data_IF_343605660341
#
_entry.id   IF_343605660341
#
_cell.length_a   1.000
_cell.length_b   1.000
_cell.length_c   1.000
_cell.angle_alpha   90.00
_cell.angle_beta   90.00
_cell.angle_gamma   90.00
#
_symmetry.space_group_name_H-M   'P 1'
#
loop_
_entity.id
_entity.type
_entity.pdbx_description
1 polymer ?
#
# COMPACT_ATOMS: atom_id res chain seq x y z
N UNK A 1 12.01 10.42 -2.18
CA UNK A 1 12.06 9.19 -2.25
C UNK A 1 13.43 8.69 -2.17
N UNK A 2 13.54 7.12 -1.61
CA UNK A 2 14.45 6.26 -1.65
C UNK A 2 14.33 4.99 -2.51
N UNK A 3 14.97 4.32 -3.13
CA UNK A 3 15.13 2.93 -3.82
C UNK A 3 15.09 2.08 -2.89
N UNK A 4 13.98 0.59 -2.49
CA UNK A 4 14.22 -0.09 -1.48
C UNK A 4 13.86 -1.07 -1.99
N UNK A 5 13.51 -2.08 -1.48
CA UNK A 5 12.98 -3.60 -1.05
C UNK A 5 12.54 -3.81 0.48
N UNK A 6 11.74 -4.90 0.30
CA UNK A 6 11.03 -5.42 0.87
C UNK A 6 11.18 -7.22 0.89
N UNK A 7 10.91 -7.86 2.30
CA UNK A 7 11.10 -9.22 2.35
C UNK A 7 10.08 -9.94 3.07
N UNK A 8 9.84 -11.34 2.29
CA UNK A 8 8.48 -11.61 2.58
C UNK A 8 7.11 -11.58 2.21
N UNK A 9 7.30 -10.67 0.31
CA UNK A 9 6.46 -10.17 0.00
C UNK A 9 6.40 -10.60 -1.90
N UNK A 10 5.18 -10.43 -2.39
CA UNK A 10 5.13 -11.11 -3.50
C UNK A 10 4.65 -10.05 -4.60
N UNK A 11 4.60 -9.44 -5.47
CA UNK A 11 3.66 -9.14 -6.41
C UNK A 11 2.71 -10.05 -7.40
N UNK A 12 1.74 -9.52 -7.31
CA UNK A 12 0.78 -10.87 -8.46
C UNK A 12 -0.42 -9.44 -9.68
N UNK A 13 -0.78 -9.86 -10.22
CA UNK A 13 -1.95 -9.21 -11.29
C UNK A 13 -2.82 -9.52 -10.61
N UNK A 14 -3.75 -7.82 -10.26
CA UNK A 14 -5.28 -7.56 -10.14
C UNK A 14 -5.77 -7.25 -11.51
N UNK A 15 -6.48 -7.33 -12.20
CA UNK A 15 -6.55 -6.79 -13.49
C UNK A 15 -5.26 -6.23 -13.76
N UNK A 16 -5.57 -5.27 -14.44
CA UNK A 16 -4.49 -4.43 -15.41
C UNK A 16 -3.22 -3.66 -14.06
N UNK A 17 -3.25 -4.00 -12.62
CA UNK A 17 -2.59 -3.58 -11.60
C UNK A 17 -1.66 -4.58 -11.10
N UNK A 18 -0.36 -4.25 -10.00
CA UNK A 18 0.09 -4.95 -9.66
C UNK A 18 -0.54 -4.74 -8.13
N UNK A 19 -0.80 -5.99 -7.09
CA UNK A 19 -1.02 -5.76 -5.90
C UNK A 19 -0.07 -6.99 -4.86
N UNK A 20 0.01 -5.98 -4.32
CA UNK A 20 1.57 -6.48 -2.75
C UNK A 20 0.34 -7.97 -1.97
N UNK A 21 1.09 -8.83 -2.10
CA UNK A 21 0.21 -10.24 -1.25
C UNK A 21 1.49 -10.65 -0.12
N UNK A 22 1.38 -11.28 0.57
CA UNK A 22 2.11 -12.50 1.29
C UNK A 22 2.89 -12.94 0.52
N UNK A 23 4.45 -13.08 0.16
CA UNK A 23 5.42 -13.95 -0.26
C UNK A 23 5.83 -15.20 0.62
N UNK A 24 6.77 -15.98 0.05
CA UNK A 24 7.66 -16.92 0.85
C UNK A 24 8.97 -15.99 1.64
N UNK A 25 9.48 -16.82 2.68
CA UNK A 25 10.37 -15.73 3.30
C UNK A 25 11.73 -15.81 2.39
N UNK A 26 12.26 -15.23 2.25
CA UNK A 26 13.37 -14.22 1.32
C UNK A 26 12.87 -14.11 0.25
N UNK A 27 11.56 -13.85 -0.42
CA UNK A 27 10.85 -13.53 -1.55
C UNK A 27 11.21 -11.90 -1.47
N UNK A 28 11.52 -11.07 -2.40
CA UNK A 28 11.72 -9.79 -2.35
C UNK A 28 11.09 -8.77 -3.66
N UNK A 29 10.49 -7.63 -2.82
CA UNK A 29 9.81 -7.16 -4.17
C UNK A 29 10.55 -5.91 -3.79
N UNK A 30 11.34 -5.23 -4.60
CA UNK A 30 11.87 -3.58 -5.03
C UNK A 30 10.60 -2.87 -5.92
N UNK A 31 11.21 -1.48 -4.79
CA UNK A 31 10.26 -0.41 -5.11
C UNK A 31 10.90 1.07 -4.79
N UNK A 32 9.78 1.96 -4.23
CA UNK A 32 10.12 3.26 -3.47
C UNK A 32 9.94 3.20 -2.51
N UNK A 33 10.90 3.97 -1.17
CA UNK A 33 10.05 4.51 0.15
C UNK A 33 10.32 5.53 0.04
N UNK A 34 9.20 5.98 0.42
CA UNK A 34 8.73 7.26 0.72
C UNK A 34 8.70 7.88 2.19
N UNK A 35 9.36 9.18 2.64
CA UNK A 35 9.36 9.41 4.34
C UNK A 35 7.91 10.42 4.12
N UNK A 36 6.36 10.01 5.47
CA UNK A 36 5.69 10.71 5.57
C UNK A 36 6.13 11.92 6.41
N UNK A 37 6.18 13.17 5.92
CA UNK A 37 6.89 14.20 6.55
C UNK A 37 5.83 15.42 7.31
N UNK A 38 4.62 15.16 6.46
CA UNK A 38 3.35 15.71 6.93
C UNK A 38 2.02 15.05 7.09
N UNK A 39 0.61 15.75 7.77
CA UNK A 39 -0.27 15.05 7.77
C UNK A 39 -1.06 15.18 6.67
N UNK A 40 -0.50 16.14 5.66
CA UNK A 40 -1.30 16.11 4.37
C UNK A 40 -0.54 14.99 3.26
N UNK A 41 0.46 14.33 3.12
CA UNK A 41 1.39 13.01 3.11
C UNK A 41 0.20 11.84 3.45
N UNK A 42 -0.04 12.03 5.08
CA UNK A 42 -0.80 11.06 5.59
C UNK A 42 -2.26 11.05 5.02
N UNK A 43 -2.82 12.19 4.73
CA UNK A 43 -4.22 12.24 4.27
C UNK A 43 -4.29 11.62 2.76
N UNK A 44 -3.54 12.43 1.80
CA UNK A 44 -2.93 11.57 0.59
C UNK A 44 -3.40 9.81 0.40
N UNK A 45 -2.30 9.43 1.20
CA UNK A 45 -2.00 7.93 1.72
C UNK A 45 -3.39 7.47 2.23
N UNK A 46 -4.28 8.11 2.80
CA UNK A 46 -5.70 7.54 3.45
C UNK A 46 -6.47 6.99 2.24
N UNK A 47 -6.18 7.90 0.91
CA UNK A 47 -6.82 7.18 0.22
C UNK A 47 -7.04 6.12 -0.43
N UNK A 48 -5.62 5.52 -0.18
CA UNK A 48 -5.57 4.05 -0.31
C UNK A 48 -5.73 3.01 0.32
N UNK A 49 -5.94 3.55 1.85
CA UNK A 49 -6.90 2.74 3.01
C UNK A 49 -8.21 2.38 2.38
N UNK A 50 -8.07 1.92 1.18
CA UNK A 50 -9.74 0.85 0.87
C UNK A 50 -9.88 -0.15 1.45
N UNK A 51 -11.29 -0.93 1.60
CA UNK A 51 -11.56 -1.93 1.46
C UNK A 51 -10.79 -3.13 0.70
N UNK A 52 -9.68 -2.47 -0.28
CA UNK A 52 -8.65 -3.55 -1.22
C UNK A 52 -7.46 -3.52 -0.12
N UNK A 53 -6.88 -2.70 0.52
CA UNK A 53 -5.80 -2.79 0.69
C UNK A 53 -5.72 -2.97 2.75
N UNK A 54 -4.63 -3.65 3.57
CA UNK A 54 -4.59 -3.34 4.83
C UNK A 54 -3.28 -2.99 5.00
N UNK A 55 -2.86 -2.43 5.64
CA UNK A 55 -1.84 -1.27 6.42
C UNK A 55 -0.97 -2.65 7.11
N UNK A 56 0.14 -3.15 6.26
CA UNK A 56 1.03 -4.07 6.91
C UNK A 56 2.71 -3.48 7.22
N UNK A 57 3.10 -3.68 8.67
CA UNK A 57 4.75 -3.73 9.01
C UNK A 57 5.78 -4.80 8.14
N UNK A 58 6.61 -3.28 7.59
CA UNK A 58 7.94 -4.66 6.49
C UNK A 58 8.62 -3.73 6.88
N UNK A 59 9.73 -4.79 6.65
CA UNK A 59 11.43 -4.27 7.07
C UNK A 59 12.08 -3.82 5.76
N UNK A 60 11.84 -2.40 5.62
CA UNK A 60 12.78 -1.81 4.24
C UNK A 60 14.24 -2.05 4.30
N UNK A 61 14.68 -2.27 3.31
CA UNK A 61 16.28 -2.11 2.99
C UNK A 61 16.83 -1.30 1.72
N UNK A 62 17.27 0.11 1.95
CA UNK A 62 17.09 0.65 1.28
C UNK A 62 18.96 0.15 0.02
N UNK A 63 18.46 1.08 -0.73
CA UNK A 63 19.62 -0.04 -2.37
C UNK A 63 20.61 1.30 -2.94
N UNK A 64 20.26 2.73 -2.67
CA UNK A 64 20.90 3.62 -2.75
C UNK A 64 22.54 4.18 -2.25
N UNK A 65 22.71 2.73 -1.19
CA UNK A 65 23.81 2.89 -0.47
C UNK A 65 24.18 3.95 0.28
N UNK A 66 22.91 4.82 0.62
CA UNK A 66 22.81 6.18 1.97
C UNK A 66 21.96 5.53 3.28
N UNK A 67 22.88 5.79 4.59
CA UNK A 67 22.58 5.44 5.87
C UNK A 67 21.14 6.44 5.96
N UNK A 68 20.22 5.79 6.66
CA UNK A 68 20.17 4.13 7.32
C UNK A 68 19.95 2.88 6.27
N UNK A 69 20.71 2.26 6.16
CA UNK A 69 20.18 1.50 5.61
C UNK A 69 18.95 0.11 5.67
N UNK A 70 18.55 0.03 6.43
CA UNK A 70 17.21 -0.64 7.06
C UNK A 70 16.48 0.31 7.69
N UNK A 71 15.30 0.07 7.79
CA UNK A 71 14.16 1.13 8.60
C UNK A 71 12.86 -0.05 8.48
N UNK A 72 12.33 -0.14 9.65
CA UNK A 72 10.78 -0.95 9.68
C UNK A 72 9.78 0.82 9.43
N UNK A 73 8.89 -0.06 8.42
CA UNK A 73 7.52 0.73 8.42
C UNK A 73 6.42 0.08 7.86
N UNK A 74 5.73 0.72 6.42
CA UNK A 74 4.46 0.07 6.55
C UNK A 74 4.52 0.17 4.79
N UNK A 75 3.52 -0.82 4.65
CA UNK A 75 2.97 -0.81 2.75
C UNK A 75 1.68 -1.01 3.23
N UNK A 76 1.11 -1.40 1.47
CA UNK A 76 0.01 -1.37 1.35
C UNK A 76 -0.16 -3.09 1.26
N UNK A 77 -0.74 -4.37 1.74
CA UNK A 77 -0.92 -5.28 1.33
C UNK A 77 -2.48 -5.47 0.52
N UNK A 78 -2.99 -6.69 -0.17
CA UNK A 78 -4.17 -6.75 -0.69
C UNK A 78 -4.55 -7.43 0.76
N UNK A 79 -6.11 -6.83 1.10
CA UNK A 79 -6.73 -7.51 2.14
C UNK A 79 -7.47 -8.40 1.29
N UNK A 80 -7.72 -8.71 0.44
CA UNK A 80 -8.77 -10.07 -0.48
C UNK A 80 -7.82 -11.35 -0.36
N UNK A 81 -8.70 -11.94 -1.18
CA UNK A 81 -8.44 -13.60 -0.91
C UNK A 81 -7.25 -13.54 -1.92
N UNK A 82 -6.20 -14.09 -1.71
CA UNK A 82 -4.94 -13.92 -2.37
C UNK A 82 -4.77 -15.06 -3.57
N UNK A 83 -5.71 -16.20 -2.83
CA UNK A 83 -5.42 -17.51 -3.61
C UNK A 83 -6.51 -17.39 -5.31
N UNK A 84 -7.78 -16.20 -4.74
CA UNK A 84 -8.42 -15.79 -6.18
C UNK A 84 -7.89 -15.17 -6.94
N UNK A 85 -6.61 -14.31 -6.68
CA UNK A 85 -6.06 -13.20 -7.64
C UNK A 85 -5.10 -14.08 -8.39
N UNK A 86 -4.16 -15.38 -7.50
CA UNK A 86 -3.48 -16.04 -8.35
C UNK A 86 -4.04 -17.12 -9.12
N UNK A 87 -5.11 -17.15 -9.30
CA UNK A 87 -5.78 -17.89 -10.20
C UNK A 87 -6.07 -16.93 -11.41
N UNK A 88 -5.47 -15.56 -10.89
CA UNK A 88 -5.94 -15.04 -12.42
C UNK A 88 -8.08 -14.34 -12.33
N UNK A 89 -8.70 -14.62 -11.79
CA UNK A 89 -10.21 -14.11 -11.44
C UNK A 89 -10.26 -12.86 -11.14
N UNK A 90 -10.09 -11.94 -12.16
CA UNK A 90 -10.24 -10.84 -12.52
C UNK A 90 -12.07 -10.79 -12.00
N UNK A 91 -12.54 -10.04 -10.66
CA UNK A 91 -13.97 -9.95 -11.07
C UNK A 91 -14.09 -8.24 -10.59
N UNK A 92 -14.82 -7.75 -12.12
CA UNK A 92 -14.38 -5.88 -12.04
C UNK A 92 -15.52 -5.44 -10.84
N UNK A 93 -16.60 -6.09 -10.62
CA UNK A 93 -17.67 -5.66 -9.42
C UNK A 93 -16.91 -6.05 -8.74
N UNK A 94 -16.46 -6.74 -7.98
CA UNK A 94 -15.68 -6.93 -6.24
C UNK A 94 -14.43 -5.71 -6.46
N UNK A 95 -14.06 -5.41 -7.25
CA UNK A 95 -12.40 -4.43 -7.55
C UNK A 95 -13.56 -2.81 -7.27
N UNK A 96 -14.60 -2.48 -7.99
CA UNK A 96 -14.86 -1.61 -7.53
C UNK A 96 -16.24 -1.37 -6.65
N UNK A 97 -16.79 -2.91 -5.89
CA UNK A 97 -17.05 -2.43 -4.65
C UNK A 97 -15.73 -2.12 -3.51
N UNK A 98 -14.66 -3.07 -3.97
CA UNK A 98 -13.35 -2.66 -2.88
C UNK A 98 -12.66 -1.53 -2.83
N UNK A 99 -12.66 -0.98 -3.88
CA UNK A 99 -12.52 0.81 -4.25
C UNK A 99 -13.27 1.28 -3.67
N UNK A 100 -14.89 1.02 -3.73
CA UNK A 100 -15.48 1.64 -3.04
C UNK A 100 -15.46 1.99 -1.65
N UNK A 101 -14.64 2.84 -1.15
CA UNK A 101 -14.12 3.97 -0.16
C UNK A 101 -14.50 3.29 1.61
N UNK A 102 -13.80 2.80 2.29
CA UNK A 102 -13.62 3.14 3.90
C UNK A 102 -12.40 4.56 4.14
N UNK A 103 -13.35 5.77 3.28
CA UNK A 103 -12.76 6.78 4.10
C UNK A 103 -12.90 7.14 5.54
N UNK A 104 -11.59 7.83 6.16
CA UNK A 104 -11.89 7.96 7.59
C UNK A 104 -12.63 8.99 8.03
N UNK A 105 -13.49 8.68 9.01
CA UNK A 105 -15.06 9.58 9.06
C UNK A 105 -14.44 11.19 9.10
N UNK A 106 -12.87 11.80 9.10
CA UNK A 106 -12.81 12.94 9.34
C UNK A 106 -12.51 13.64 8.00
N UNK A 107 -12.27 12.83 6.95
CA UNK A 107 -11.98 13.20 5.73
C UNK A 107 -12.98 14.40 5.25
N UNK A 108 -14.48 14.58 5.09
CA UNK A 108 -15.12 15.56 4.92
C UNK A 108 -14.62 16.93 5.96
N UNK A 109 -14.17 16.97 7.22
CA UNK A 109 -13.70 17.87 7.95
C UNK A 109 -13.17 18.44 7.77
N UNK A 110 -11.90 18.12 6.78
CA UNK A 110 -10.67 19.43 6.81
C UNK A 110 -10.61 20.09 5.53
N UNK A 111 -11.68 19.72 4.70
CA UNK A 111 -12.28 19.93 3.39
C UNK A 111 -12.83 21.82 3.58
N UNK A 112 -13.51 22.11 4.96
CA UNK A 112 -13.85 23.38 5.35
C UNK A 112 -13.66 24.27 6.20
N UNK A 113 -12.37 24.42 6.43
CA UNK A 113 -11.61 24.95 7.21
C UNK A 113 -10.77 26.31 6.69
N UNK A 114 -11.27 26.44 5.63
CA UNK A 114 -10.55 27.63 5.29
C UNK A 114 -11.45 28.66 4.93
N UNK A 115 -12.08 29.30 6.08
CA UNK A 115 -12.86 30.79 5.46
C UNK A 115 -13.91 31.42 7.05
N UNK A 116 -13.00 32.20 7.55
CA UNK A 116 -13.23 32.89 8.64
C UNK A 116 -12.14 33.76 9.36
#
# INVERSE_FOLDING_TARGET
>A
MRPAKIEGYSLTKWGDYKALIGGEPGEEVHGMAYEVCSPEHEFNLAYYETNAYDLAPCLRQFTDGAEPKKIIGRTFMYAGDTAALKEGRFDRKLWEFRMGSRLPENWHKRRGAGDG
#
